data_IF_046643985714
#
_entry.id   IF_046643985714
#
_cell.length_a   1.000
_cell.length_b   1.000
_cell.length_c   1.000
_cell.angle_alpha   90.00
_cell.angle_beta   90.00
_cell.angle_gamma   90.00
#
_symmetry.space_group_name_H-M   'P 1'
#
loop_
_entity.id
_entity.type
_entity.pdbx_description
1 polymer ?
#
# COMPACT_ATOMS: atom_id res chain seq x y z
N UNK A 1 2.83 13.37 22.00
CA UNK A 1 3.84 12.66 22.53
C UNK A 1 4.49 12.43 21.24
N UNK A 2 5.99 12.30 21.00
CA UNK A 2 6.79 11.57 19.72
C UNK A 2 6.59 10.26 20.05
N UNK A 3 6.04 9.15 19.06
CA UNK A 3 5.78 8.24 19.15
C UNK A 3 7.03 7.80 18.79
N UNK A 4 7.37 6.19 19.92
CA UNK A 4 9.16 6.02 19.83
C UNK A 4 9.09 4.92 18.43
N UNK A 5 8.15 4.62 17.97
CA UNK A 5 7.65 3.80 16.90
C UNK A 5 7.45 4.28 15.73
N UNK A 6 8.22 3.40 14.69
CA UNK A 6 8.54 3.83 13.24
C UNK A 6 7.98 2.20 12.42
N UNK A 7 7.47 2.13 11.17
CA UNK A 7 7.29 1.96 10.01
C UNK A 7 8.68 1.54 9.01
N UNK A 8 8.70 0.63 8.32
CA UNK A 8 9.80 0.07 7.65
C UNK A 8 9.34 -0.22 6.04
N UNK A 9 9.23 0.49 5.22
CA UNK A 9 8.82 -0.15 4.22
C UNK A 9 10.20 0.13 3.25
N UNK A 10 10.44 -1.28 2.53
CA UNK A 10 11.68 -1.86 1.63
C UNK A 10 11.18 -2.17 -0.03
N UNK A 11 11.74 -1.12 -0.67
CA UNK A 11 11.14 -0.81 -2.32
C UNK A 11 12.51 -2.15 -2.40
N UNK A 12 11.37 -2.61 -3.60
CA UNK A 12 12.04 -3.87 -4.73
C UNK A 12 12.08 -3.32 -6.11
N UNK A 13 12.64 -3.06 -6.89
CA UNK A 13 12.32 -2.25 -8.01
C UNK A 13 12.27 -3.25 -9.43
N UNK A 14 11.99 -4.26 -8.88
CA UNK A 14 12.45 -5.47 -10.17
C UNK A 14 11.36 -6.38 -10.13
N UNK A 15 10.67 -6.47 -11.60
CA UNK A 15 9.72 -7.08 -12.23
C UNK A 15 10.51 -8.02 -13.06
N UNK A 16 9.70 -9.46 -13.47
CA UNK A 16 9.81 -10.22 -14.36
C UNK A 16 9.38 -9.53 -15.99
N UNK A 17 8.25 -8.72 -15.74
CA UNK A 17 7.91 -8.00 -16.62
C UNK A 17 6.70 -6.72 -16.28
N UNK A 18 6.60 -5.62 -16.69
CA UNK A 18 6.01 -4.25 -15.78
C UNK A 18 4.76 -4.55 -16.59
N UNK A 19 3.43 -4.82 -15.94
CA UNK A 19 2.39 -4.65 -16.17
C UNK A 19 1.83 -3.57 -16.77
N UNK A 20 0.93 -3.39 -17.47
CA UNK A 20 0.57 -2.17 -18.38
C UNK A 20 0.02 -0.74 -17.59
N UNK A 21 -0.48 -1.06 -16.35
CA UNK A 21 -1.07 0.09 -15.64
C UNK A 21 -0.30 0.48 -14.63
N UNK A 22 0.68 0.03 -14.89
CA UNK A 22 1.80 0.32 -13.27
C UNK A 22 2.65 1.36 -13.75
N UNK A 23 2.47 2.32 -12.46
CA UNK A 23 3.07 3.96 -12.34
C UNK A 23 4.54 3.62 -11.80
N UNK A 24 4.10 2.35 -10.65
CA UNK A 24 5.82 2.01 -9.37
C UNK A 24 6.99 2.30 -10.22
N UNK A 25 7.62 2.74 -9.63
CA UNK A 25 9.18 2.71 -9.95
C UNK A 25 9.68 0.97 -10.17
N UNK A 26 9.39 0.51 -10.97
CA UNK A 26 9.51 -0.77 -11.56
C UNK A 26 9.80 -1.10 -12.78
N UNK A 27 11.04 -2.36 -12.85
CA UNK A 27 11.53 -2.45 -14.33
C UNK A 27 11.94 -3.97 -14.21
N UNK A 28 12.37 -4.20 -15.73
CA UNK A 28 13.55 -5.47 -15.46
C UNK A 28 14.86 -5.12 -15.30
N UNK A 29 15.61 -6.05 -14.44
CA UNK A 29 16.81 -5.58 -14.86
C UNK A 29 17.75 -7.29 -14.78
N UNK A 30 18.72 -6.95 -15.03
CA UNK A 30 19.89 -7.88 -15.33
C UNK A 30 20.31 -8.08 -13.81
N UNK A 31 21.11 -9.47 -13.57
CA UNK A 31 21.48 -10.18 -12.58
C UNK A 31 22.54 -9.03 -12.11
N UNK A 32 23.47 -8.99 -12.84
CA UNK A 32 24.26 -8.16 -11.85
C UNK A 32 24.07 -6.65 -11.25
N UNK A 33 23.20 -5.67 -12.27
CA UNK A 33 22.43 -4.34 -11.29
C UNK A 33 21.62 -5.05 -10.47
N UNK A 34 21.00 -6.47 -10.29
CA UNK A 34 20.03 -6.67 -8.93
C UNK A 34 21.35 -7.06 -7.96
N UNK A 35 22.28 -7.59 -8.09
CA UNK A 35 23.55 -7.38 -7.44
C UNK A 35 23.81 -6.09 -6.67
N UNK A 36 24.10 -5.46 -7.63
CA UNK A 36 24.67 -4.19 -6.78
C UNK A 36 23.64 -3.36 -6.52
N UNK A 37 22.23 -3.78 -6.51
CA UNK A 37 21.17 -2.87 -5.65
C UNK A 37 21.47 -3.47 -4.57
N UNK A 38 21.37 -4.89 -4.65
CA UNK A 38 21.16 -5.30 -2.99
C UNK A 38 22.48 -4.99 -1.67
N UNK A 39 23.38 -4.90 -2.56
CA UNK A 39 24.73 -4.23 -1.93
C UNK A 39 24.09 -2.96 -1.23
N UNK A 40 24.01 -2.36 -2.03
CA UNK A 40 23.39 -0.82 -1.68
C UNK A 40 22.06 -0.64 -0.98
N UNK A 41 21.14 -1.63 -1.03
CA UNK A 41 20.48 -1.47 -0.14
C UNK A 41 20.55 -1.88 1.35
N UNK A 42 21.81 -3.19 1.02
CA UNK A 42 21.99 -3.33 2.92
C UNK A 42 22.80 -2.62 3.33
N UNK A 43 23.67 -1.60 2.42
CA UNK A 43 24.53 -0.38 3.24
C UNK A 43 23.24 0.58 3.81
N UNK A 44 22.19 0.76 3.07
CA UNK A 44 21.90 1.88 3.71
C UNK A 44 20.27 1.13 4.75
N UNK A 45 20.10 0.26 4.84
CA UNK A 45 19.72 -0.86 5.80
C UNK A 45 20.49 -0.48 7.34
N UNK A 46 21.70 -0.88 7.38
CA UNK A 46 22.92 -0.64 8.05
C UNK A 46 22.78 0.80 8.68
N UNK A 47 23.09 1.91 8.16
CA UNK A 47 22.96 3.45 8.11
C UNK A 47 21.82 3.86 8.53
N UNK A 48 20.92 3.58 8.39
CA UNK A 48 19.67 4.18 9.09
C UNK A 48 19.56 3.02 10.38
N UNK A 49 19.65 2.06 10.20
CA UNK A 49 19.55 0.87 11.47
C UNK A 49 20.34 1.48 12.65
N UNK A 50 21.83 1.96 12.40
CA UNK A 50 22.70 2.21 13.22
C UNK A 50 21.80 3.91 14.36
N UNK A 51 21.32 4.93 12.84
CA UNK A 51 20.93 6.92 13.03
C UNK A 51 19.22 5.56 14.09
N UNK A 52 18.60 5.15 13.88
CA UNK A 52 17.36 4.89 14.25
C UNK A 52 17.06 3.74 15.74
N UNK A 53 18.48 3.12 15.88
CA UNK A 53 18.73 2.36 17.11
C UNK A 53 17.80 2.37 18.38
N UNK A 54 17.41 3.55 18.48
CA UNK A 54 15.96 3.70 19.38
C UNK A 54 14.79 4.25 19.26
N UNK A 55 14.19 3.85 17.98
CA UNK A 55 13.43 3.23 17.64
C UNK A 55 12.34 2.16 17.40
N UNK A 56 11.10 2.12 17.82
CA UNK A 56 10.41 0.23 17.74
C UNK A 56 9.99 0.22 16.12
N UNK A 57 9.99 -0.71 15.52
CA UNK A 57 9.78 -1.08 14.50
C UNK A 57 8.60 -1.85 14.36
N UNK A 58 7.44 -1.28 14.12
CA UNK A 58 5.91 -1.81 14.32
C UNK A 58 5.95 -2.63 13.14
N UNK A 59 6.14 -2.45 12.31
CA UNK A 59 5.91 -3.05 10.46
C UNK A 59 7.01 -3.10 9.76
N UNK A 60 7.36 -3.81 8.70
CA UNK A 60 7.54 -3.97 8.19
C UNK A 60 7.09 -4.70 6.57
N UNK A 61 7.71 -3.68 5.44
CA UNK A 61 6.80 -4.05 4.17
C UNK A 61 7.80 -4.00 3.27
N UNK A 62 7.73 -5.31 2.30
CA UNK A 62 8.76 -5.30 1.15
C UNK A 62 7.91 -5.70 0.13
N UNK A 63 8.07 -4.18 -0.43
CA UNK A 63 7.07 -4.10 -1.84
C UNK A 63 7.61 -3.34 -3.18
N UNK A 64 7.03 -3.01 -3.73
CA UNK A 64 7.56 -2.13 -4.75
C UNK A 64 7.03 -2.96 -6.20
N UNK A 65 7.92 -3.23 -6.88
CA UNK A 65 7.66 -4.26 -7.69
C UNK A 65 7.38 -5.68 -8.11
N UNK A 66 8.56 -6.55 -7.74
CA UNK A 66 7.88 -7.94 -7.40
C UNK A 66 9.28 -8.38 -6.25
N UNK A 67 9.13 -8.17 -5.01
CA UNK A 67 10.03 -9.02 -4.16
C UNK A 67 10.22 -10.29 -4.28
N UNK A 68 9.29 -10.70 -4.12
CA UNK A 68 9.25 -12.54 -4.92
C UNK A 68 9.67 -12.86 -5.96
N UNK A 69 10.08 -12.01 -7.21
CA UNK A 69 11.32 -12.15 -8.30
C UNK A 69 12.62 -12.65 -7.72
N UNK A 70 13.23 -11.98 -6.58
CA UNK A 70 14.71 -11.70 -5.92
C UNK A 70 14.50 -13.77 -5.69
N UNK A 71 15.77 -14.23 -5.54
CA UNK A 71 16.03 -15.09 -4.87
C UNK A 71 15.98 -15.23 -3.57
N UNK A 72 15.40 -16.63 -3.06
CA UNK A 72 15.40 -16.78 -1.43
C UNK A 72 16.43 -16.14 -0.84
N UNK A 73 17.33 -16.35 -0.86
CA UNK A 73 18.91 -16.38 -0.28
C UNK A 73 18.87 -14.37 -0.41
N UNK A 74 18.41 -13.61 -1.12
CA UNK A 74 18.42 -12.29 -1.31
C UNK A 74 17.35 -11.46 -0.23
N UNK A 75 16.34 -12.05 -0.24
CA UNK A 75 14.97 -12.14 1.07
C UNK A 75 16.02 -12.45 1.99
N UNK A 76 16.53 -13.51 2.18
CA UNK A 76 16.60 -13.72 3.78
C UNK A 76 18.09 -12.91 4.05
N UNK A 77 19.35 -12.68 3.15
CA UNK A 77 20.02 -11.46 3.50
C UNK A 77 19.09 -9.88 4.08
N UNK A 78 18.83 -9.50 3.08
CA UNK A 78 17.46 -8.30 3.65
C UNK A 78 16.48 -8.56 5.13
N UNK A 79 16.40 -9.58 5.37
CA UNK A 79 15.76 -9.85 7.08
C UNK A 79 17.25 -10.26 7.61
N UNK A 80 17.53 -10.53 7.80
CA UNK A 80 18.87 -10.50 8.64
C UNK A 80 19.49 -9.45 8.77
N UNK A 81 19.50 -8.37 7.63
CA UNK A 81 20.07 -6.95 8.06
C UNK A 81 19.09 -6.58 8.33
N UNK A 82 18.49 -6.48 8.83
CA UNK A 82 17.13 -5.90 9.57
C UNK A 82 16.94 -6.20 10.66
N UNK A 83 16.89 -7.54 11.10
CA UNK A 83 17.15 -7.81 12.49
C UNK A 83 18.46 -7.65 13.47
N UNK A 84 19.24 -7.87 12.32
CA UNK A 84 20.37 -6.94 13.03
C UNK A 84 20.30 -6.07 13.45
N UNK A 85 19.87 -4.90 12.94
CA UNK A 85 20.39 -3.40 12.78
C UNK A 85 18.89 -2.43 13.30
N UNK A 86 18.12 -3.36 13.10
CA UNK A 86 16.61 -2.68 13.70
C UNK A 86 16.04 -3.17 15.05
N UNK A 87 15.22 -2.63 15.96
CA UNK A 87 14.71 -3.31 16.77
C UNK A 87 13.33 -3.34 16.79
N UNK A 88 13.07 -4.37 15.91
CA UNK A 88 11.46 -5.05 15.46
C UNK A 88 10.99 -5.61 16.77
N UNK A 89 9.63 -5.45 16.81
CA UNK A 89 8.46 -5.79 17.58
C UNK A 89 8.68 -7.49 18.05
N UNK A 90 8.22 -7.82 18.62
CA UNK A 90 8.10 -8.81 18.83
C UNK A 90 6.70 -9.43 18.05
N UNK A 91 5.33 -8.39 18.59
CA UNK A 91 4.50 -8.88 17.34
C UNK A 91 4.63 -7.75 16.10
N UNK A 92 5.44 -7.56 15.83
CA UNK A 92 5.95 -6.76 13.89
C UNK A 92 4.79 -7.47 13.47
N UNK A 93 3.80 -6.92 12.00
CA UNK A 93 3.78 -6.71 11.11
C UNK A 93 4.75 -6.96 9.64
N UNK A 94 4.99 -8.34 9.62
CA UNK A 94 6.34 -8.18 8.07
C UNK A 94 5.69 -8.80 6.99
N UNK A 95 5.30 -8.15 6.05
CA UNK A 95 4.79 -8.02 5.29
C UNK A 95 5.48 -8.23 3.81
N UNK A 96 5.50 -9.19 3.08
CA UNK A 96 6.12 -9.56 1.56
C UNK A 96 5.03 -9.05 0.00
N UNK A 97 5.04 -8.51 -0.36
CA UNK A 97 4.36 -8.93 -2.06
C UNK A 97 5.13 -9.98 -2.46
N UNK A 98 4.02 -10.44 -3.29
CA UNK A 98 4.33 -11.55 -4.00
C UNK A 98 3.41 -11.78 -5.46
N UNK A 99 4.18 -12.00 -6.45
CA UNK A 99 3.23 -12.85 -7.76
C UNK A 99 3.03 -13.86 -8.19
N UNK A 100 1.52 -14.29 -8.09
CA UNK A 100 1.89 -15.70 -8.44
C UNK A 100 2.81 -16.49 -9.60
N UNK A 101 3.39 -17.48 -9.64
CA UNK A 101 4.26 -18.14 -10.79
C UNK A 101 5.82 -17.52 -10.02
N UNK A 102 5.89 -16.69 -9.79
CA UNK A 102 7.22 -16.25 -9.14
C UNK A 102 7.95 -17.12 -7.38
N UNK A 103 7.12 -17.75 -6.40
CA UNK A 103 7.02 -17.68 -5.42
C UNK A 103 7.04 -19.91 -5.43
N UNK A 104 7.27 -20.69 -4.43
CA UNK A 104 7.45 -22.20 -4.75
C UNK A 104 7.87 -22.50 -2.74
N UNK A 105 7.18 -23.46 -3.01
CA UNK A 105 7.20 -23.71 -0.74
C UNK A 105 8.25 -23.56 -0.28
N UNK A 106 9.29 -23.92 -0.78
CA UNK A 106 10.83 -23.98 -0.45
C UNK A 106 10.87 -22.06 -0.01
N UNK A 107 10.98 -21.33 -1.34
CA UNK A 107 10.65 -20.00 -1.15
C UNK A 107 9.52 -19.77 0.15
N UNK A 108 8.94 -20.27 0.33
CA UNK A 108 7.75 -19.55 1.12
C UNK A 108 8.03 -19.90 2.26
N UNK A 109 8.59 -21.07 2.79
CA UNK A 109 9.39 -21.65 4.26
C UNK A 109 10.31 -20.67 4.40
N UNK A 110 11.18 -20.72 3.57
CA UNK A 110 12.56 -19.59 3.62
C UNK A 110 12.14 -18.24 4.32
N UNK A 111 11.00 -17.46 3.48
CA UNK A 111 10.16 -16.77 4.03
C UNK A 111 9.82 -16.52 5.91
N UNK A 112 8.91 -17.31 5.95
CA UNK A 112 8.65 -17.63 6.92
C UNK A 112 9.80 -18.33 8.31
N UNK A 113 10.54 -18.69 8.30
CA UNK A 113 11.99 -19.30 8.92
C UNK A 113 12.65 -17.95 8.82
N UNK A 114 12.72 -16.81 8.32
CA UNK A 114 13.13 -15.13 8.43
C UNK A 114 12.42 -14.08 9.04
N UNK A 115 11.07 -14.81 9.53
CA UNK A 115 10.05 -13.86 10.42
C UNK A 115 9.13 -13.12 9.56
N UNK A 116 9.19 -12.96 8.00
CA UNK A 116 7.64 -13.16 7.42
C UNK A 116 6.81 -13.56 7.63
N UNK A 117 5.60 -12.61 8.38
CA UNK A 117 4.29 -13.52 9.02
C UNK A 117 3.20 -13.24 8.25
N UNK A 118 3.44 -12.33 7.15
CA UNK A 118 2.32 -11.96 6.13
C UNK A 118 2.63 -11.97 4.41
N UNK A 119 1.97 -12.12 4.08
CA UNK A 119 2.38 -12.08 2.05
C UNK A 119 1.13 -11.66 1.31
N UNK A 120 1.23 -10.99 0.60
CA UNK A 120 0.51 -10.14 -0.24
C UNK A 120 0.42 -10.84 -1.95
N UNK A 121 -0.46 -11.28 -2.40
CA UNK A 121 -0.69 -12.11 -4.20
C UNK A 121 -1.00 -10.47 -4.97
N UNK A 122 -0.37 -10.12 -5.64
CA UNK A 122 -1.10 -9.79 -6.67
C UNK A 122 -1.62 -10.52 -7.92
N UNK A 123 -2.72 -10.70 -7.48
CA UNK A 123 -3.55 -11.36 -8.66
C UNK A 123 -4.51 -10.84 -9.82
N UNK A 124 -5.54 -9.78 -9.05
CA UNK A 124 -5.93 -8.75 -9.97
C UNK A 124 -7.35 -9.05 -10.21
N UNK A 125 -6.85 -10.74 -11.39
CA UNK A 125 -8.27 -11.35 -12.22
C UNK A 125 -8.60 -12.18 -11.79
N UNK A 126 -9.39 -13.28 -12.04
CA UNK A 126 -9.19 -14.67 -12.21
C UNK A 126 -9.61 -15.11 -13.57
N UNK A 127 -9.68 -13.94 -14.32
CA UNK A 127 -10.09 -14.42 -15.60
C UNK A 127 -8.83 -13.92 -16.42
N UNK A 128 -8.94 -14.75 -17.32
CA UNK A 128 -7.67 -14.94 -18.31
C UNK A 128 -7.31 -13.78 -19.34
N UNK A 129 -8.29 -13.11 -20.03
CA UNK A 129 -8.33 -11.96 -20.93
C UNK A 129 -8.60 -11.09 -20.03
N UNK A 130 -9.06 -10.80 -19.28
CA UNK A 130 -8.43 -9.77 -17.83
C UNK A 130 -6.79 -9.52 -17.28
N UNK A 131 -6.32 -10.76 -16.98
CA UNK A 131 -4.86 -10.95 -16.82
C UNK A 131 -3.86 -10.50 -18.26
N UNK A 132 -4.36 -11.11 -19.03
CA UNK A 132 -3.83 -10.38 -20.57
C UNK A 132 -3.86 -9.00 -20.96
N UNK A 133 -4.56 -8.49 -20.90
CA UNK A 133 -5.00 -6.79 -21.00
C UNK A 133 -3.99 -6.49 -19.97
N UNK A 134 -4.14 -6.41 -18.71
CA UNK A 134 -3.25 -6.20 -17.47
C UNK A 134 -1.54 -6.53 -17.78
N UNK A 135 -1.41 -7.42 -18.59
CA UNK A 135 -0.27 -7.31 -18.74
C UNK A 135 0.37 -8.33 -18.10
N UNK A 136 -0.33 -9.28 -17.02
CA UNK A 136 -0.21 -10.06 -16.28
C UNK A 136 0.78 -11.97 -17.01
N UNK A 137 1.56 -12.08 -16.53
CA UNK A 137 2.36 -13.31 -16.91
C UNK A 137 1.76 -14.54 -16.36
N UNK A 138 1.17 -14.62 -15.33
CA UNK A 138 0.77 -15.85 -14.17
C UNK A 138 -0.77 -15.81 -14.71
N UNK A 139 -1.30 -16.72 -14.76
CA UNK A 139 -2.39 -17.19 -14.57
C UNK A 139 -3.71 -18.18 -13.36
N UNK A 140 -4.42 -17.86 -12.97
CA UNK A 140 -5.40 -18.19 -12.03
C UNK A 140 -5.34 -18.96 -11.25
N UNK A 141 -4.75 -20.96 -12.28
CA UNK A 141 -3.87 -21.94 -11.68
C UNK A 141 -2.76 -21.55 -11.23
N UNK A 142 -1.60 -21.16 -11.19
CA UNK A 142 -0.45 -20.78 -10.97
C UNK A 142 -0.90 -19.88 -9.52
N UNK A 143 -2.00 -19.27 -9.52
CA UNK A 143 -2.30 -18.50 -8.08
C UNK A 143 -2.93 -19.52 -6.89
N UNK A 144 -3.88 -20.08 -7.62
CA UNK A 144 -3.94 -21.17 -6.43
C UNK A 144 -3.14 -21.76 -5.91
N UNK A 145 -2.09 -22.36 -6.62
CA UNK A 145 -0.91 -23.54 -6.37
C UNK A 145 0.06 -22.66 -5.58
N UNK A 146 0.24 -21.49 -5.81
CA UNK A 146 1.03 -20.17 -4.74
C UNK A 146 0.31 -19.97 -3.07
N UNK A 147 -1.11 -19.74 -3.47
CA UNK A 147 -1.63 -19.93 -2.10
C UNK A 147 -1.46 -21.08 -1.43
N UNK A 148 -1.98 -21.97 -1.96
CA UNK A 148 -1.67 -23.24 -1.36
C UNK A 148 -0.44 -23.96 -0.84
N UNK A 149 0.92 -23.21 -1.55
CA UNK A 149 2.07 -23.63 -1.06
C UNK A 149 2.11 -22.37 0.00
N UNK A 150 1.65 -21.26 0.21
CA UNK A 150 2.08 -20.45 1.23
C UNK A 150 1.31 -20.87 2.52
N UNK A 151 -0.31 -21.34 2.78
CA UNK A 151 -0.70 -22.07 3.76
C UNK A 151 0.34 -23.41 4.02
N UNK A 152 0.58 -23.94 3.21
CA UNK A 152 1.67 -24.99 3.37
C UNK A 152 2.81 -24.85 4.32
N UNK A 153 3.33 -24.05 3.80
CA UNK A 153 4.61 -22.65 4.59
C UNK A 153 3.95 -22.29 5.70
N UNK A 154 3.17 -22.02 6.29
CA UNK A 154 2.56 -21.64 7.95
C UNK A 154 2.15 -20.40 7.83
N UNK A 155 1.73 -19.69 6.21
CA UNK A 155 1.08 -18.41 6.35
C UNK A 155 -0.57 -18.50 7.02
N UNK A 156 -0.34 -17.34 8.13
CA UNK A 156 -1.72 -17.05 8.61
C UNK A 156 -2.42 -16.34 8.17
N UNK A 157 -1.60 -15.06 7.68
CA UNK A 157 -2.22 -13.68 6.97
C UNK A 157 -1.99 -13.62 5.51
N UNK A 158 -2.70 -13.96 4.78
CA UNK A 158 -2.52 -13.98 3.74
C UNK A 158 -3.67 -12.72 2.80
N UNK A 159 -2.98 -11.70 2.06
CA UNK A 159 -3.56 -10.75 1.25
C UNK A 159 -3.86 -11.29 -0.24
N UNK A 160 -4.77 -10.73 -0.79
CA UNK A 160 -5.07 -11.12 -2.25
C UNK A 160 -5.57 -9.92 -2.67
N UNK A 161 -5.10 -9.34 -3.95
CA UNK A 161 -5.25 -8.06 -4.58
C UNK A 161 -6.22 -8.36 -6.18
N UNK A 162 -7.20 -7.56 -6.12
CA UNK A 162 -7.86 -7.53 -7.06
C UNK A 162 -8.31 -6.09 -7.41
N UNK A 163 -8.60 -6.45 -8.88
CA UNK A 163 -8.73 -5.11 -9.50
C UNK A 163 -10.27 -4.93 -9.88
N UNK A 164 -11.03 -3.93 -9.98
CA UNK A 164 -12.00 -3.38 -10.60
C UNK A 164 -12.06 -2.61 -11.73
N UNK A 165 -12.78 -2.60 -12.38
CA UNK A 165 -13.14 -1.48 -13.48
C UNK A 165 -11.54 -1.69 -14.89
N UNK A 166 -11.36 -3.22 -14.93
CA UNK A 166 -10.25 -3.32 -15.67
C UNK A 166 -10.95 -3.74 -17.14
N UNK A 167 -9.96 -3.03 -18.58
CA UNK A 167 -10.47 -3.33 -19.34
C UNK A 167 -11.31 -4.36 -20.02
N UNK A 168 -12.74 -4.93 -20.76
CA UNK A 168 -13.68 -5.76 -20.81
C UNK A 168 -14.19 -7.03 -19.70
N UNK A 169 -13.79 -6.28 -18.37
CA UNK A 169 -14.44 -6.26 -17.36
C UNK A 169 -16.04 -6.45 -17.59
N UNK A 170 -16.58 -6.97 -16.82
CA UNK A 170 -18.70 -7.11 -16.85
C UNK A 170 -18.50 -6.67 -15.06
N UNK A 171 -19.68 -6.90 -14.65
CA UNK A 171 -20.26 -7.20 -13.50
C UNK A 171 -20.39 -8.54 -12.85
N UNK A 172 -20.60 -9.25 -13.95
CA UNK A 172 -20.85 -10.07 -13.83
C UNK A 172 -19.21 -11.12 -13.62
N UNK A 173 -18.38 -10.88 -14.36
CA UNK A 173 -17.32 -11.65 -14.10
C UNK A 173 -16.67 -10.76 -12.80
N UNK A 174 -16.96 -9.67 -12.16
CA UNK A 174 -16.31 -9.03 -11.29
C UNK A 174 -17.03 -9.94 -10.06
N UNK A 175 -17.97 -9.83 -10.00
CA UNK A 175 -18.58 -10.45 -9.24
C UNK A 175 -18.00 -12.04 -8.59
N UNK A 176 -17.64 -12.66 -9.89
CA UNK A 176 -17.35 -14.15 -10.01
C UNK A 176 -15.68 -14.32 -9.40
N UNK A 177 -15.00 -13.41 -9.75
CA UNK A 177 -13.73 -12.84 -9.49
C UNK A 177 -13.90 -12.60 -7.61
N UNK A 178 -14.35 -11.90 -7.11
CA UNK A 178 -15.27 -11.44 -6.03
C UNK A 178 -15.22 -13.09 -5.05
N UNK A 179 -16.35 -13.56 -5.48
CA UNK A 179 -16.77 -14.68 -4.74
C UNK A 179 -15.78 -15.58 -4.80
N UNK A 180 -15.17 -16.25 -5.65
CA UNK A 180 -13.71 -16.94 -6.16
C UNK A 180 -13.15 -16.75 -5.43
N UNK A 181 -12.60 -15.53 -5.11
CA UNK A 181 -11.14 -15.18 -3.87
C UNK A 181 -11.93 -15.24 -2.74
N UNK A 182 -12.97 -14.62 -2.15
CA UNK A 182 -13.46 -15.26 -1.05
C UNK A 182 -13.97 -16.56 -0.20
N UNK A 183 -14.19 -17.74 -1.29
CA UNK A 183 -14.39 -18.41 -1.22
C UNK A 183 -13.16 -19.87 -0.49
N UNK A 184 -11.88 -19.17 -0.93
CA UNK A 184 -10.55 -19.33 -0.68
C UNK A 184 -10.19 -18.93 1.00
N UNK A 185 -11.00 -17.90 1.29
CA UNK A 185 -11.09 -17.64 2.87
C UNK A 185 -9.88 -17.25 2.74
N UNK A 186 -8.52 -15.95 2.03
CA UNK A 186 -7.56 -15.24 2.74
C UNK A 186 -8.41 -14.22 3.60
N UNK A 187 -7.04 -14.05 4.81
CA UNK A 187 -7.40 -13.53 5.80
C UNK A 187 -7.75 -11.54 5.33
N UNK A 188 -7.14 -11.07 4.32
CA UNK A 188 -7.04 -9.94 4.13
C UNK A 188 -7.56 -9.66 1.71
N UNK A 189 -8.40 -9.06 1.53
CA UNK A 189 -8.67 -8.83 -0.08
C UNK A 189 -8.03 -7.23 0.07
N UNK A 190 -7.57 -6.92 -0.95
CA UNK A 190 -7.17 -5.32 -1.63
C UNK A 190 -8.20 -5.25 -2.77
N UNK A 191 -9.45 -4.18 -2.90
CA UNK A 191 -10.12 -4.43 -4.36
C UNK A 191 -10.15 -3.15 -4.34
N UNK A 192 -9.53 -2.84 -5.68
CA UNK A 192 -9.40 -1.04 -6.19
C UNK A 192 -9.59 -1.33 -7.25
N UNK A 193 -10.01 0.10 -7.92
CA UNK A 193 -10.53 0.01 -9.26
C UNK A 193 -8.96 0.40 -9.98
N UNK A 194 -9.07 0.08 -11.56
CA UNK A 194 -7.94 0.84 -12.08
C UNK A 194 -8.09 2.07 -12.29
N UNK A 195 -6.76 2.54 -12.13
CA UNK A 195 -6.17 4.08 -11.98
C UNK A 195 -5.43 4.20 -13.43
N UNK A 196 -5.98 4.88 -14.32
CA UNK A 196 -4.84 5.14 -15.66
C UNK A 196 -4.09 6.18 -15.49
N UNK A 197 -2.64 5.84 -15.01
CA UNK A 197 -1.35 7.30 -14.59
C UNK A 197 -1.03 7.43 -15.60
N UNK A 198 -0.46 8.70 -15.87
CA UNK A 198 0.67 9.03 -17.05
C UNK A 198 1.93 8.27 -17.32
N UNK A 199 2.46 8.31 -18.18
CA UNK A 199 3.60 7.60 -18.57
C UNK A 199 3.51 5.99 -18.47
N UNK A 200 2.29 5.67 -18.22
CA UNK A 200 1.79 3.89 -18.41
C UNK A 200 1.32 3.34 -20.08
N UNK A 201 1.21 2.11 -20.24
CA UNK A 201 1.26 2.05 -21.72
C UNK A 201 -0.55 1.91 -21.61
N UNK A 202 -0.88 2.10 -20.79
CA UNK A 202 -2.51 2.25 -20.74
C UNK A 202 -2.95 3.77 -20.87
N UNK A 203 -1.85 4.95 -20.13
CA UNK A 203 -2.42 6.03 -20.60
C UNK A 203 -1.69 6.59 -22.33
N UNK A 204 -1.28 5.84 -22.29
CA UNK A 204 -1.10 5.98 -24.35
C UNK A 204 -1.90 4.93 -25.29
N UNK A 205 -2.37 3.92 -24.79
CA UNK A 205 -3.54 3.12 -25.67
C UNK A 205 -4.56 3.68 -25.86
N UNK A 206 -5.22 4.77 -26.97
CA UNK A 206 -6.16 5.74 -27.56
C UNK A 206 -6.99 4.33 -27.36
N UNK A 207 -7.64 3.08 -27.68
CA UNK A 207 -8.57 2.14 -27.41
C UNK A 207 -9.05 1.80 -26.21
N UNK A 208 -8.09 2.22 -25.11
CA UNK A 208 -8.39 1.91 -24.05
C UNK A 208 -9.93 1.40 -23.38
N UNK A 209 -10.25 3.34 -23.59
CA UNK A 209 -11.32 3.85 -23.25
C UNK A 209 -12.94 2.86 -23.93
N UNK A 210 -12.51 2.42 -24.81
CA UNK A 210 -13.61 1.53 -25.53
C UNK A 210 -13.18 0.20 -24.75
N UNK A 211 -12.62 -0.10 -24.08
CA UNK A 211 -12.55 -1.17 -23.55
C UNK A 211 -12.89 -1.46 -21.78
N UNK A 212 -12.95 -0.24 -21.54
CA UNK A 212 -13.55 -0.26 -20.01
C UNK A 212 -14.68 -0.01 -19.80
N UNK A 213 -15.33 -0.26 -18.56
CA UNK A 213 -16.37 -0.69 -17.80
C UNK A 213 -17.44 1.07 -18.09
N UNK A 214 -18.03 1.15 -17.90
CA UNK A 214 -18.94 2.33 -17.82
C UNK A 214 -18.58 3.00 -16.53
N UNK A 215 -18.57 4.38 -16.32
CA UNK A 215 -18.59 4.81 -14.70
C UNK A 215 -19.91 4.41 -13.86
N UNK A 216 -20.89 3.85 -14.45
CA UNK A 216 -22.08 3.49 -13.72
C UNK A 216 -21.46 1.70 -13.20
N UNK A 217 -21.28 1.20 -14.39
CA UNK A 217 -20.95 0.37 -14.05
C UNK A 217 -19.60 -0.13 -12.78
N UNK A 218 -18.62 1.05 -13.16
CA UNK A 218 -17.57 0.69 -11.74
C UNK A 218 -18.47 1.30 -10.74
N UNK A 219 -19.36 2.17 -10.49
CA UNK A 219 -19.81 2.30 -9.36
C UNK A 219 -20.37 1.22 -8.45
N UNK A 220 -21.24 0.86 -9.58
CA UNK A 220 -21.73 -0.87 -9.05
C UNK A 220 -20.78 -1.45 -8.67
N UNK A 221 -19.81 -2.02 -9.04
CA UNK A 221 -18.53 -2.79 -8.89
C UNK A 221 -18.25 -2.35 -7.69
N UNK A 222 -17.77 -1.30 -7.45
CA UNK A 222 -17.77 -0.96 -6.06
C UNK A 222 -18.61 -1.48 -5.15
N UNK A 223 -19.43 -0.90 -4.98
CA UNK A 223 -20.65 -1.15 -4.13
C UNK A 223 -20.69 -2.37 -4.05
N UNK A 224 -20.60 -3.20 -4.96
CA UNK A 224 -21.00 -4.88 -4.91
C UNK A 224 -19.68 -5.22 -4.11
N UNK A 225 -18.53 -4.94 -4.41
CA UNK A 225 -17.49 -5.21 -3.04
C UNK A 225 -17.76 -5.58 -1.75
N UNK A 226 -18.14 -4.03 -1.49
CA UNK A 226 -18.13 -4.59 0.03
C UNK A 226 -19.67 -5.44 0.41
N UNK A 227 -20.61 -5.36 -0.61
CA UNK A 227 -21.46 -6.52 -0.02
C UNK A 227 -21.40 -7.66 -0.24
N UNK A 228 -20.72 -7.95 -1.42
CA UNK A 228 -20.34 -9.47 -1.35
C UNK A 228 -18.95 -10.01 -0.36
N UNK A 229 -18.53 -8.93 -0.14
CA UNK A 229 -17.52 -9.30 1.09
C UNK A 229 -17.92 -9.35 2.74
N UNK A 230 -18.79 -8.56 2.80
CA UNK A 230 -18.94 -8.95 3.95
C UNK A 230 -20.24 -9.98 4.31
N UNK A 231 -20.75 -10.91 2.92
CA UNK A 231 -21.59 -12.19 3.40
C UNK A 231 -20.13 -13.06 3.44
N UNK A 232 -18.95 -13.05 3.53
CA UNK A 232 -18.05 -13.82 3.67
C UNK A 232 -17.24 -13.16 4.81
N UNK A 233 -17.64 -12.34 5.72
CA UNK A 233 -16.84 -11.73 7.12
C UNK A 233 -15.69 -10.95 7.07
N UNK A 234 -15.70 -10.33 5.73
CA UNK A 234 -14.51 -9.63 5.60
C UNK A 234 -15.81 -8.21 6.19
N UNK A 235 -14.54 -6.95 6.60
CA UNK A 235 -15.67 -5.70 7.23
C UNK A 235 -14.43 -5.03 6.18
N UNK A 236 -14.83 -3.92 5.73
CA UNK A 236 -14.16 -2.82 5.34
C UNK A 236 -13.25 -1.84 6.17
N UNK A 237 -12.07 -1.42 6.02
CA UNK A 237 -11.51 -0.80 7.08
C UNK A 237 -10.90 0.22 6.67
N UNK A 238 -10.68 0.93 5.56
CA UNK A 238 -9.74 1.58 4.86
C UNK A 238 -10.54 2.04 3.11
N UNK A 239 -10.41 2.46 2.22
CA UNK A 239 -11.05 2.98 0.82
C UNK A 239 -11.17 1.56 0.18
N UNK A 240 -10.21 0.76 0.35
CA UNK A 240 -9.82 -0.23 -0.98
C UNK A 240 -9.73 -1.78 -0.35
N UNK A 241 -9.48 -1.52 1.40
CA UNK A 241 -8.80 -2.88 2.01
C UNK A 241 -10.25 -3.51 2.52
N UNK A 242 -10.62 -4.51 2.51
CA UNK A 242 -11.01 -5.34 3.35
C UNK A 242 -10.20 -6.48 4.37
N UNK A 243 -10.74 -6.74 5.30
CA UNK A 243 -10.23 -7.64 6.53
C UNK A 243 -11.26 -8.14 7.44
N UNK A 244 -10.65 -10.02 7.75
CA UNK A 244 -11.34 -9.99 8.71
C UNK A 244 -11.00 -9.68 10.24
N UNK A 245 -11.73 -9.67 10.77
CA UNK A 245 -11.62 -8.74 12.20
C UNK A 245 -10.62 -9.12 12.79
N UNK A 246 -9.13 -8.18 12.81
CA UNK A 246 -7.96 -8.62 13.48
C UNK A 246 -7.40 -8.63 12.26
N UNK A 247 -6.75 -8.85 10.98
CA UNK A 247 -6.55 -9.00 10.33
C UNK A 247 -6.42 -7.42 9.24
N UNK A 248 -6.50 -6.47 9.41
CA UNK A 248 -6.30 -5.50 9.22
C UNK A 248 -4.67 -5.00 8.51
N UNK A 249 -4.67 -4.52 7.37
CA UNK A 249 -2.90 -4.53 7.69
C UNK A 249 -2.21 -3.18 8.13
N UNK A 250 -1.48 -3.33 9.34
CA UNK A 250 -1.35 -2.76 10.44
C UNK A 250 -0.43 -1.63 9.70
N UNK A 251 0.34 -2.13 8.65
CA UNK A 251 1.06 -0.85 7.64
C UNK A 251 0.94 0.18 6.71
N UNK A 252 -0.18 -0.39 6.47
CA UNK A 252 -1.28 0.89 5.94
C UNK A 252 -2.25 1.47 6.40
N UNK A 253 -2.74 0.84 7.70
CA UNK A 253 -3.50 1.60 8.86
C UNK A 253 -2.52 3.30 9.43
N UNK A 254 -0.53 2.40 9.75
CA UNK A 254 0.01 3.34 9.74
C UNK A 254 0.14 4.20 9.01
N UNK A 255 0.30 4.31 7.79
CA UNK A 255 0.02 5.59 6.52
C UNK A 255 -0.91 6.33 7.38
N UNK A 256 -2.13 6.00 7.13
CA UNK A 256 -3.35 6.77 7.71
C UNK A 256 -3.58 7.11 8.95
N UNK A 257 -2.58 6.62 9.84
CA UNK A 257 -2.60 6.99 11.24
C UNK A 257 -1.74 8.24 11.35
N UNK A 258 -0.73 8.26 10.19
CA UNK A 258 0.63 9.43 10.51
C UNK A 258 1.68 8.79 11.48
N UNK A 259 1.69 7.26 11.49
CA UNK A 259 2.94 6.90 12.26
C UNK A 259 4.04 7.09 11.17
N UNK A 260 5.16 7.28 12.10
CA UNK A 260 6.50 8.13 11.12
C UNK A 260 7.00 6.70 10.21
N UNK A 261 7.04 6.91 9.50
CA UNK A 261 7.86 5.25 8.23
C UNK A 261 9.35 6.32 7.75
N UNK A 262 10.39 4.91 7.64
CA UNK A 262 11.41 5.17 6.99
C UNK A 262 11.27 4.35 5.46
N UNK A 263 11.45 4.65 4.76
CA UNK A 263 11.49 3.56 3.08
C UNK A 263 13.04 3.77 2.86
N UNK A 264 13.31 2.47 2.51
CA UNK A 264 14.90 2.30 2.11
C UNK A 264 14.38 1.55 0.88
N UNK A 265 15.29 2.20 -0.03
CA UNK A 265 15.66 1.73 -1.40
C UNK A 265 15.23 2.55 -2.45
N UNK A 266 15.61 2.20 -3.45
CA UNK A 266 15.45 3.26 -5.27
C UNK A 266 13.44 3.96 -4.74
N UNK A 267 13.86 5.38 -4.88
CA UNK A 267 12.25 6.15 -4.87
C UNK A 267 11.62 5.89 -3.78
N UNK A 268 11.91 5.34 -2.39
CA UNK A 268 11.21 5.00 -1.77
C UNK A 268 11.33 6.40 -0.67
N UNK A 269 9.92 6.89 -0.38
CA UNK A 269 9.47 7.82 0.29
C UNK A 269 9.72 7.63 1.96
N UNK A 270 10.07 8.59 2.71
CA UNK A 270 9.97 8.47 4.47
C UNK A 270 8.98 9.74 5.07
N UNK A 271 8.62 9.51 5.99
CA UNK A 271 7.93 10.42 6.76
C UNK A 271 8.92 10.40 8.33
N UNK A 272 9.61 11.01 9.03
CA UNK A 272 10.57 10.91 9.90
C UNK A 272 10.78 12.36 10.71
N UNK A 273 10.42 12.46 11.73
CA UNK A 273 10.54 14.01 12.29
C UNK A 273 10.09 15.33 11.99
N UNK A 274 9.01 14.91 11.21
CA UNK A 274 8.13 15.91 10.34
C UNK A 274 8.58 16.44 9.61
N UNK A 275 9.24 15.64 8.99
CA UNK A 275 10.23 15.86 7.54
C UNK A 275 9.54 14.63 6.74
N UNK A 276 9.64 15.18 5.20
CA UNK A 276 9.40 14.17 4.13
C UNK A 276 10.35 14.19 3.37
N UNK A 277 10.86 13.30 3.18
CA UNK A 277 12.20 13.26 1.91
C UNK A 277 12.05 11.24 1.01
N UNK A 278 12.92 11.50 0.39
CA UNK A 278 13.00 10.31 -0.86
C UNK A 278 14.00 10.18 -1.36
N UNK A 279 14.36 9.00 -1.59
CA UNK A 279 15.43 8.09 -2.35
C UNK A 279 15.79 8.64 -3.82
N UNK A 280 16.52 8.89 -4.76
CA UNK A 280 16.88 8.68 -5.98
C UNK A 280 15.23 7.74 -6.88
N UNK A 281 15.18 8.34 -7.75
CA UNK A 281 13.79 7.48 -8.37
C UNK A 281 14.99 6.96 -9.53
N UNK A 282 16.48 7.32 -10.04
CA UNK A 282 17.20 6.45 -11.15
C UNK A 282 18.54 5.99 -10.04
N UNK A 283 18.36 4.68 -10.95
CA UNK A 283 19.10 3.64 -10.55
C UNK A 283 20.71 4.11 -10.16
N UNK A 284 20.96 4.67 -11.62
CA UNK A 284 22.91 5.83 -11.13
C UNK A 284 22.76 6.24 -10.01
N UNK A 285 22.37 6.97 -9.85
CA UNK A 285 21.90 8.05 -8.67
C UNK A 285 21.77 7.65 -7.58
N UNK A 286 20.66 6.52 -7.40
CA UNK A 286 20.86 5.30 -5.80
C UNK A 286 21.87 4.74 -5.58
N UNK A 287 22.86 4.20 -6.60
CA UNK A 287 24.06 3.59 -6.25
C UNK A 287 25.03 4.49 -6.24
N UNK A 288 25.23 5.74 -6.30
CA UNK A 288 26.49 6.61 -6.55
C UNK A 288 25.91 7.16 -5.19
N UNK A 289 25.48 7.28 -3.84
CA UNK A 289 24.55 8.05 -3.06
C UNK A 289 26.08 7.49 -2.14
N UNK A 290 26.62 8.86 -1.99
CA UNK A 290 27.74 8.51 -0.83
C UNK A 290 27.35 8.67 0.99
N UNK A 291 26.12 9.27 1.39
CA UNK A 291 25.28 9.39 2.24
C UNK A 291 24.09 9.34 2.44
N UNK A 292 23.18 8.33 2.69
CA UNK A 292 21.53 8.00 2.57
C UNK A 292 21.34 9.06 3.79
N UNK A 293 21.89 10.29 4.69
CA UNK A 293 21.27 11.30 5.45
C UNK A 293 21.21 12.12 4.57
N UNK A 294 22.35 12.20 3.42
CA UNK A 294 21.59 14.20 3.27
C UNK A 294 20.34 14.10 2.93
N UNK A 295 19.72 13.65 2.24
CA UNK A 295 17.91 13.38 1.87
C UNK A 295 17.57 13.94 3.15
N UNK A 296 17.43 13.26 4.38
CA UNK A 296 16.77 13.67 5.56
C UNK A 296 17.20 15.43 6.19
N UNK A 297 18.90 15.01 6.15
CA UNK A 297 18.98 16.77 6.81
C UNK A 297 19.15 17.85 5.59
N UNK A 298 18.98 17.46 4.46
CA UNK A 298 18.54 18.61 3.41
C UNK A 298 16.61 19.23 3.52
N UNK A 299 16.17 17.72 4.06
CA UNK A 299 14.73 17.80 3.72
C UNK A 299 14.24 19.24 4.83
N UNK A 300 13.02 19.71 4.88
CA UNK A 300 12.46 20.74 5.71
C UNK A 300 11.36 19.86 6.42
N UNK A 301 10.74 20.43 7.60
CA UNK A 301 9.68 20.43 8.28
C UNK A 301 8.41 20.47 7.66
N UNK A 302 7.54 20.07 7.45
CA UNK A 302 6.23 20.04 7.75
C UNK A 302 6.02 21.05 8.33
N UNK A 303 5.01 21.98 7.80
CA UNK A 303 3.87 23.27 8.70
C UNK A 303 3.30 22.53 9.37
N UNK A 304 2.51 23.05 10.24
CA UNK A 304 1.40 23.22 11.14
C UNK A 304 0.18 22.58 9.80
N UNK A 305 0.37 23.75 9.11
CA UNK A 305 -1.13 23.47 8.31
C UNK A 305 -1.01 22.17 7.64
N UNK A 306 0.04 22.02 6.78
CA UNK A 306 0.41 20.87 5.85
C UNK A 306 0.20 19.96 6.78
N UNK A 307 0.78 19.04 7.90
CA UNK A 307 0.52 18.40 9.16
C UNK A 307 -0.85 18.69 9.41
N UNK A 308 -1.81 19.62 9.08
CA UNK A 308 -2.90 19.12 9.18
C UNK A 308 -4.10 18.83 8.22
N UNK A 309 -3.54 19.30 7.50
CA UNK A 309 -4.06 18.93 5.64
C UNK A 309 -3.45 17.27 5.79
N UNK A 310 -2.55 16.99 5.91
CA UNK A 310 -2.26 15.42 5.86
C UNK A 310 -3.00 14.57 6.71
N UNK A 311 -3.48 15.14 7.84
CA UNK A 311 -4.12 14.53 9.51
C UNK A 311 -5.55 14.78 8.53
N UNK A 312 -6.42 15.07 8.17
CA UNK A 312 -7.70 15.19 7.08
C UNK A 312 -7.51 14.26 6.14
N UNK A 313 -6.37 14.20 4.79
CA UNK A 313 -6.76 13.45 4.02
C UNK A 313 -6.36 11.80 3.72
N UNK A 314 -5.19 11.59 4.54
CA UNK A 314 -4.97 10.42 5.37
C UNK A 314 -5.91 9.73 6.16
N UNK A 315 -6.18 10.82 7.72
CA UNK A 315 -6.93 9.96 8.66
C UNK A 315 -8.77 9.53 7.68
N UNK A 316 -9.14 10.70 6.72
CA UNK A 316 -10.35 10.06 6.38
C UNK A 316 -10.43 8.72 5.41
N UNK A 317 -9.31 8.70 4.83
CA UNK A 317 -9.48 7.17 3.95
C UNK A 317 -9.98 6.33 5.01
N UNK A 318 -9.61 6.38 6.17
CA UNK A 318 -10.21 4.99 7.01
C UNK A 318 -11.55 5.24 7.24
N UNK A 319 -12.41 4.33 7.44
CA UNK A 319 -13.91 3.77 7.23
C UNK A 319 -14.37 4.67 8.87
N UNK A 320 -13.65 3.74 10.00
CA UNK A 320 -13.53 4.74 11.46
C UNK A 320 -13.36 6.28 11.06
N UNK A 321 -12.79 7.44 10.17
CA UNK A 321 -12.66 8.49 9.81
C UNK A 321 -11.30 9.04 11.11
N UNK A 322 -11.55 10.16 11.41
CA UNK A 322 -10.55 10.76 12.18
C UNK A 322 -11.38 11.55 13.37
N UNK A 323 -10.81 11.29 14.76
CA UNK A 323 -11.05 12.11 16.19
C UNK A 323 -10.78 13.70 16.07
N UNK A 324 -11.92 14.19 16.46
CA UNK A 324 -11.18 15.96 16.82
C UNK A 324 -11.03 15.94 18.08
N UNK A 325 -11.03 15.37 19.22
CA UNK A 325 -9.92 15.09 20.30
C UNK A 325 -8.59 14.77 19.91
N UNK A 326 -8.40 13.73 19.10
CA UNK A 326 -6.67 13.70 18.60
C UNK A 326 -6.54 15.27 17.85
N UNK A 327 -7.42 15.73 17.00
CA UNK A 327 -6.79 16.76 16.17
C UNK A 327 -6.36 18.08 17.17
N UNK A 328 -7.25 17.97 18.35
CA UNK A 328 -6.93 19.24 19.42
C UNK A 328 -5.78 18.65 19.94
N UNK A 329 -5.49 17.67 20.50
CA UNK A 329 -4.43 16.81 21.26
C UNK A 329 -3.28 16.84 20.62
N UNK A 330 -3.27 16.95 19.14
CA UNK A 330 -1.78 17.00 17.92
C UNK A 330 -1.32 18.84 17.85
N UNK A 331 -2.51 19.61 17.72
CA UNK A 331 -2.86 20.61 16.77
C UNK A 331 -2.99 21.85 17.81
N UNK A 332 -3.47 21.07 19.16
CA UNK A 332 -4.03 22.74 20.05
C UNK A 332 -5.09 23.32 19.72
N UNK A 333 -6.01 22.71 18.49
CA UNK A 333 -7.08 23.94 18.17
C UNK A 333 -7.90 23.20 17.76
N UNK A 334 -8.88 23.29 18.08
CA UNK A 334 -10.40 22.29 17.43
C UNK A 334 -10.43 22.23 16.13
N UNK A 335 -10.67 21.06 15.41
CA UNK A 335 -10.77 20.76 13.87
C UNK A 335 -12.05 21.63 13.60
N UNK A 336 -12.92 22.12 14.41
CA UNK A 336 -14.16 23.00 13.97
C UNK A 336 -13.81 24.14 13.75
N UNK A 337 -12.69 24.53 14.47
CA UNK A 337 -12.06 26.09 14.20
C UNK A 337 -11.24 26.46 12.85
N UNK A 338 -10.70 25.30 12.44
CA UNK A 338 -9.80 25.32 11.29
C UNK A 338 -11.06 24.65 10.09
N UNK A 339 -11.32 23.62 10.26
CA UNK A 339 -12.14 23.25 9.18
C UNK A 339 -13.56 23.43 8.61
N UNK A 340 -14.24 24.03 10.06
CA UNK A 340 -15.67 23.65 10.57
C UNK A 340 -16.50 24.39 9.28
N UNK A 341 -16.01 25.34 8.06
CA UNK A 341 -16.71 25.58 6.87
C UNK A 341 -17.05 24.00 6.01
N UNK A 342 -15.84 24.05 5.99
CA UNK A 342 -15.50 22.65 4.61
C UNK A 342 -16.61 21.35 5.61
N UNK A 343 -16.12 20.78 6.70
CA UNK A 343 -16.84 20.25 7.30
C UNK A 343 -18.63 20.29 7.62
N UNK A 344 -19.25 20.98 7.53
CA UNK A 344 -20.66 21.77 7.30
C UNK A 344 -21.35 21.45 5.85
N UNK A 345 -20.02 21.89 4.88
CA UNK A 345 -20.60 21.95 3.54
C UNK A 345 -20.80 20.34 3.06
N UNK A 346 -19.89 19.82 3.03
CA UNK A 346 -19.24 18.45 2.99
C UNK A 346 -20.88 17.65 3.32
N UNK A 347 -20.96 17.49 4.69
CA UNK A 347 -22.22 17.53 5.43
C UNK A 347 -23.34 17.56 4.90
N UNK A 348 -23.56 18.86 4.74
CA UNK A 348 -25.07 18.64 3.91
C UNK A 348 -25.28 18.71 2.44
N UNK A 349 -23.65 18.35 1.55
CA UNK A 349 -23.90 17.56 0.73
C UNK A 349 -23.91 15.92 0.99
N UNK A 350 -24.00 15.12 2.19
CA UNK A 350 -23.89 13.90 2.24
C UNK A 350 -22.91 13.26 1.84
N UNK A 351 -21.93 13.80 1.84
CA UNK A 351 -20.22 13.35 1.72
C UNK A 351 -19.51 12.75 3.25
N UNK A 352 -20.16 13.70 3.83
CA UNK A 352 -19.61 13.19 4.94
C UNK A 352 -20.51 12.88 6.24
N UNK A 353 -20.66 12.35 7.57
CA UNK A 353 -21.00 12.38 8.43
C UNK A 353 -20.30 12.72 9.89
N UNK A 354 -20.69 12.77 10.74
CA UNK A 354 -20.02 13.12 12.87
C UNK A 354 -21.18 12.21 13.14
N UNK A 355 -20.06 11.30 14.02
CA UNK A 355 -20.93 10.58 15.11
C UNK A 355 -20.02 10.69 16.13
N UNK A 356 -20.63 11.18 17.74
CA UNK A 356 -19.55 11.09 18.89
C UNK A 356 -18.56 12.11 18.57
N UNK A 357 -17.35 11.74 18.24
CA UNK A 357 -16.13 12.43 18.64
C UNK A 357 -15.48 13.02 16.64
N UNK A 358 -16.10 11.58 16.31
CA UNK A 358 -15.20 10.83 14.95
C UNK A 358 -15.82 11.82 13.82
N UNK A 359 -15.49 12.50 12.62
CA UNK A 359 -15.75 12.63 11.68
C UNK A 359 -15.49 11.25 10.32
N UNK A 360 -16.27 11.02 9.02
CA UNK A 360 -15.53 10.09 8.68
C UNK A 360 -16.82 10.23 7.38
N UNK A 361 -15.71 9.84 5.71
CA UNK A 361 -16.77 9.86 4.41
C UNK A 361 -18.13 9.04 4.95
N UNK A 362 -18.85 9.54 3.78
CA UNK A 362 -20.13 8.40 3.64
C UNK A 362 -19.64 7.72 2.35
N UNK A 363 -20.61 6.43 2.65
CA UNK A 363 -20.20 5.50 1.14
C UNK A 363 -20.33 6.51 -0.19
N UNK A 364 -21.17 7.50 -0.26
CA UNK A 364 -21.18 8.54 -1.56
C UNK A 364 -19.49 9.29 -1.67
N UNK A 365 -19.66 10.11 -0.80
CA UNK A 365 -18.47 10.66 -0.39
C UNK A 365 -16.83 9.74 -0.71
N UNK A 366 -17.12 8.48 0.01
CA UNK A 366 -16.07 7.51 -0.81
C UNK A 366 -15.62 7.59 -2.22
N UNK A 367 -17.27 7.30 -2.70
CA UNK A 367 -17.04 7.41 -4.37
C UNK A 367 -16.23 8.43 -5.10
N UNK A 368 -16.23 9.77 -4.08
CA UNK A 368 -15.76 11.04 -4.44
C UNK A 368 -14.90 11.72 -4.20
N UNK A 369 -14.67 10.85 -3.16
CA UNK A 369 -13.09 10.78 -1.85
C UNK A 369 -12.04 12.09 -2.51
N UNK A 370 -11.31 12.20 -3.22
CA UNK A 370 -10.63 12.73 -4.06
C UNK A 370 -10.68 14.06 -4.15
N UNK A 371 -12.17 14.38 -5.00
CA UNK A 371 -12.81 15.28 -4.53
C UNK A 371 -13.10 16.08 -3.20
N UNK A 372 -13.54 14.86 -2.30
CA UNK A 372 -14.03 15.96 -0.73
C UNK A 372 -12.39 16.02 0.04
N UNK A 373 -11.72 15.35 -0.05
CA UNK A 373 -10.49 15.91 0.67
C UNK A 373 -9.54 16.59 -0.19
N UNK A 374 -9.63 17.19 -1.20
CA UNK A 374 -9.43 18.66 -2.07
C UNK A 374 -9.37 19.84 -0.98
N UNK A 375 -11.02 19.83 -0.42
CA UNK A 375 -11.66 20.32 -0.05
C UNK A 375 -11.24 21.02 1.57
N UNK A 376 -9.95 19.70 1.99
CA UNK A 376 -8.81 20.27 3.27
C UNK A 376 -7.98 20.47 2.96
N UNK A 377 -7.31 21.10 1.52
CA UNK A 377 -5.86 22.07 1.72
C UNK A 377 -6.40 23.15 1.60
N UNK A 378 -5.51 23.81 1.94
CA UNK A 378 -5.41 25.16 2.14
C UNK A 378 -4.77 25.69 0.92
N UNK A 379 -5.33 26.84 0.39
CA UNK A 379 -5.20 28.02 -0.53
C UNK A 379 -3.38 28.26 -0.33
N UNK A 380 -2.95 27.27 -1.13
CA UNK A 380 -1.08 28.37 -1.04
C UNK A 380 -1.52 29.76 -1.71
N UNK A 381 -1.42 30.56 -0.81
CA UNK A 381 -1.33 31.68 -0.91
C UNK A 381 0.36 32.01 -2.47
N UNK A 382 -0.56 32.04 -3.54
CA UNK A 382 0.96 32.06 -4.47
C UNK A 382 2.20 33.14 -4.92
#
# INVERSE_FOLDING_TARGET
MKTNTIELYIHIPFCKSKCRYCDFCSFRAEEETIHAYLGKLKEELIFWGKKLAARDVVTVFIGGGTPSYLRREDIQMICETIFEHFHICEDAEITIEANPGTVDLKKLCTYRENGINRISFGLQSTVKEELEYLGRIHTYEEFLQSFDWARQAGFLNINVDLMSAVPKQTLTSYEENLRKIAKLSPEHISAYSLIIEEGTPFYEDNKLEELLPSEEDEVLMYRMTEKILNEYGYDKYEISNYAKPGFESRHNLGYWSHIPYLGVGLNASSYLDEKRFENPSDMKDYLEIQSFGDAYEGARSLSVYEQMEEFMFLGLRKTKGISKKEFIERFGCSMDSVYGKQLIESMKQGMMKEEGDRVFLTQDGILVSNQVLCEFLFDKEV
#
